data_IF_173265710183
#
_entry.id   IF_173265710183
#
_cell.length_a   1.000
_cell.length_b   1.000
_cell.length_c   1.000
_cell.angle_alpha   90.00
_cell.angle_beta   90.00
_cell.angle_gamma   90.00
#
_symmetry.space_group_name_H-M   'P 1'
#
loop_
_entity.id
_entity.type
_entity.pdbx_description
1 polymer ?
#
# COMPACT_ATOMS: atom_id res chain seq x y z
N UNK A 1 2.71 -14.22 -10.62
CA UNK A 1 3.06 -12.91 -9.55
C UNK A 1 4.52 -12.93 -9.53
N UNK A 2 5.54 -13.21 -9.13
CA UNK A 2 7.22 -12.81 -9.74
C UNK A 2 7.64 -12.24 -10.76
N UNK A 3 6.64 -13.03 -11.66
CA UNK A 3 7.40 -12.21 -13.24
C UNK A 3 6.58 -10.97 -13.73
N UNK A 4 5.04 -11.02 -13.40
CA UNK A 4 4.42 -9.36 -13.88
C UNK A 4 4.28 -8.86 -12.68
N UNK A 5 4.12 -9.34 -11.44
CA UNK A 5 3.37 -8.54 -10.23
C UNK A 5 1.80 -8.84 -10.13
N UNK A 6 1.46 -10.01 -10.89
CA UNK A 6 -0.37 -10.23 -10.40
C UNK A 6 -0.59 -11.66 -9.57
N UNK A 7 -0.66 -11.24 -8.24
CA UNK A 7 -1.35 -12.89 -7.80
C UNK A 7 -2.18 -13.64 -8.35
N UNK A 8 -2.11 -14.93 -8.54
CA UNK A 8 -3.08 -15.64 -9.08
C UNK A 8 -3.01 -16.78 -7.85
N UNK A 9 -4.29 -17.62 -7.99
CA UNK A 9 -4.64 -19.12 -7.19
C UNK A 9 -5.16 -20.09 -7.67
N UNK A 10 -4.84 -21.23 -7.33
CA UNK A 10 -5.38 -22.07 -8.34
C UNK A 10 -5.99 -22.96 -6.82
N UNK A 11 -7.82 -22.97 -7.52
CA UNK A 11 -8.84 -23.88 -6.82
C UNK A 11 -9.05 -25.40 -7.34
N UNK A 12 -8.79 -26.65 -6.17
CA UNK A 12 -9.26 -27.90 -6.99
C UNK A 12 -10.88 -27.72 -7.31
N UNK A 13 -11.23 -28.09 -8.51
CA UNK A 13 -12.55 -27.37 -9.35
C UNK A 13 -14.01 -27.93 -8.45
N UNK A 14 -12.92 -29.56 -8.24
CA UNK A 14 -14.40 -30.76 -7.92
C UNK A 14 -14.80 -30.29 -6.25
N UNK A 15 -13.77 -29.48 -5.52
CA UNK A 15 -14.24 -28.75 -4.13
C UNK A 15 -15.28 -27.02 -4.09
N UNK A 16 -15.44 -26.98 -5.38
CA UNK A 16 -16.25 -25.91 -5.72
C UNK A 16 -17.81 -26.37 -5.80
N UNK A 17 -18.36 -25.48 -5.09
CA UNK A 17 -20.09 -26.16 -5.20
C UNK A 17 -20.53 -25.07 -4.88
N UNK A 18 -20.90 -25.57 -7.10
CA UNK A 18 -21.74 -24.10 -7.88
C UNK A 18 -21.31 -23.16 -8.26
N UNK A 19 -21.86 -21.37 -8.10
CA UNK A 19 -21.35 -20.00 -8.54
C UNK A 19 -20.01 -20.05 -7.14
N UNK A 20 -18.86 -19.51 -8.04
CA UNK A 20 -18.02 -18.61 -7.65
C UNK A 20 -18.13 -17.36 -6.80
N UNK A 21 -18.57 -16.89 -5.37
CA UNK A 21 -19.39 -15.62 -5.31
C UNK A 21 -17.85 -14.84 -4.47
N UNK A 22 -17.77 -13.51 -4.72
CA UNK A 22 -16.44 -12.68 -4.22
C UNK A 22 -17.37 -11.83 -3.37
N UNK A 23 -17.26 -11.75 -2.43
CA UNK A 23 -18.43 -11.48 -1.39
C UNK A 23 -17.40 -10.70 -0.05
N UNK A 24 -18.45 -10.26 1.37
CA UNK A 24 -17.79 -10.09 2.44
C UNK A 24 -18.56 -11.41 2.81
N UNK A 25 -17.61 -11.64 3.94
CA UNK A 25 -17.38 -12.64 4.98
C UNK A 25 -18.49 -12.14 5.97
N UNK A 26 -19.18 -13.15 6.33
CA UNK A 26 -20.20 -13.50 7.00
C UNK A 26 -20.17 -13.03 9.06
N UNK A 27 -20.67 -12.61 10.12
CA UNK A 27 -20.10 -12.10 11.15
C UNK A 27 -20.03 -13.59 11.58
N UNK A 28 -18.29 -13.87 12.42
CA UNK A 28 -17.65 -15.04 12.88
C UNK A 28 -17.95 -16.04 11.93
N UNK A 29 -17.48 -16.28 10.73
CA UNK A 29 -17.49 -17.18 9.74
C UNK A 29 -16.13 -17.41 10.10
N UNK A 30 -16.29 -18.80 9.61
CA UNK A 30 -15.03 -19.88 9.69
C UNK A 30 -14.37 -20.15 9.21
N UNK A 31 -12.80 -20.30 8.61
CA UNK A 31 -12.26 -20.27 7.45
C UNK A 31 -11.27 -21.16 7.92
N UNK A 32 -10.77 -22.11 7.41
CA UNK A 32 -9.25 -23.24 7.87
C UNK A 32 -8.11 -23.00 6.43
N UNK A 33 -7.48 -22.26 6.82
CA UNK A 33 -6.15 -21.59 5.74
C UNK A 33 -5.44 -22.95 5.61
N UNK A 34 -4.75 -22.69 4.38
CA UNK A 34 -3.43 -23.82 3.45
C UNK A 34 -2.49 -23.47 4.93
N UNK A 35 -2.18 -23.12 5.83
CA UNK A 35 -1.06 -23.02 6.56
C UNK A 35 -1.70 -23.96 8.19
N UNK A 36 -2.78 -24.49 7.98
CA UNK A 36 -3.76 -24.87 9.33
C UNK A 36 -4.51 -23.93 10.27
N UNK A 37 -4.04 -23.08 10.41
CA UNK A 37 -4.31 -22.15 11.24
C UNK A 37 -6.28 -22.02 10.44
N UNK A 38 -6.72 -21.91 11.97
CA UNK A 38 -8.27 -21.56 11.84
C UNK A 38 -8.42 -19.93 11.94
N UNK A 39 -9.14 -19.55 11.46
CA UNK A 39 -9.39 -18.13 11.26
C UNK A 39 -11.05 -18.04 11.58
N UNK A 40 -11.60 -16.93 11.95
CA UNK A 40 -12.71 -16.50 12.64
C UNK A 40 -12.74 -15.12 11.95
N UNK A 41 -13.62 -14.91 11.20
CA UNK A 41 -13.85 -13.51 10.10
C UNK A 41 -14.48 -12.54 10.36
N UNK A 42 -14.39 -11.10 10.55
CA UNK A 42 -15.67 -10.02 10.28
C UNK A 42 -16.06 -9.61 8.82
N UNK A 43 -17.34 -8.96 8.72
CA UNK A 43 -17.79 -8.53 7.69
C UNK A 43 -17.59 -7.52 6.93
N UNK A 44 -16.12 -7.09 7.21
CA UNK A 44 -15.51 -6.20 6.63
C UNK A 44 -14.35 -6.94 5.94
N UNK A 45 -14.07 -8.38 5.74
CA UNK A 45 -12.94 -8.82 5.06
C UNK A 45 -13.63 -9.57 4.09
N UNK A 46 -13.10 -9.48 3.03
CA UNK A 46 -13.59 -9.90 1.73
C UNK A 46 -12.93 -11.17 1.42
N UNK A 47 -13.95 -11.80 0.97
CA UNK A 47 -13.87 -13.49 0.99
C UNK A 47 -14.38 -14.41 -0.75
N UNK A 48 -13.47 -14.94 -1.14
CA UNK A 48 -14.06 -16.52 -1.82
C UNK A 48 -14.78 -17.18 -1.65
N UNK A 49 -15.67 -17.15 -2.28
CA UNK A 49 -16.70 -18.38 -1.35
C UNK A 49 -17.51 -19.13 -2.95
N UNK A 50 -18.13 -20.21 -2.20
CA UNK A 50 -19.19 -20.81 -3.50
C UNK A 50 -20.53 -20.63 -2.84
N UNK A 51 -21.26 -21.29 -3.27
CA UNK A 51 -22.64 -21.01 -2.52
C UNK A 51 -23.20 -21.88 -1.33
N UNK A 52 -21.87 -22.75 -0.66
CA UNK A 52 -22.00 -23.26 0.51
C UNK A 52 -20.89 -22.95 1.39
N UNK A 53 -19.63 -22.60 1.12
CA UNK A 53 -18.59 -22.04 1.66
C UNK A 53 -17.87 -21.23 1.46
N UNK A 54 -16.82 -20.53 2.35
CA UNK A 54 -15.51 -19.62 2.32
C UNK A 54 -14.98 -20.65 1.62
N UNK A 55 -13.89 -20.00 0.49
CA UNK A 55 -12.65 -20.69 -0.31
C UNK A 55 -11.57 -20.27 0.01
N UNK A 56 -11.53 -19.07 0.25
CA UNK A 56 -10.63 -18.03 0.30
C UNK A 56 -10.73 -16.74 1.01
N UNK A 57 -9.69 -16.09 1.40
CA UNK A 57 -9.55 -14.97 1.92
C UNK A 57 -9.06 -14.30 0.86
N UNK A 58 -9.86 -13.25 0.31
CA UNK A 58 -9.49 -12.74 -0.93
C UNK A 58 -8.40 -11.73 -1.08
N UNK A 59 -7.64 -12.51 -1.80
CA UNK A 59 -6.07 -11.68 -2.39
C UNK A 59 -5.04 -11.45 -1.02
N UNK A 60 -5.53 -13.28 0.44
CA UNK A 60 -4.43 -12.95 1.52
C UNK A 60 -4.20 -14.64 1.35
N UNK A 61 -4.80 -15.57 1.34
CA UNK A 61 -4.57 -16.68 1.82
C UNK A 61 -5.60 -17.62 1.18
N UNK A 62 -5.42 -18.52 0.12
CA UNK A 62 -6.25 -19.94 0.10
C UNK A 62 -7.08 -20.73 1.75
N UNK A 63 -8.31 -21.28 1.85
CA UNK A 63 -8.61 -22.36 2.27
C UNK A 63 -8.08 -23.84 1.93
N UNK A 64 -7.93 -24.17 2.94
CA UNK A 64 -7.57 -25.84 3.05
C UNK A 64 -8.03 -26.60 1.96
N UNK A 65 -9.34 -26.27 2.25
CA UNK A 65 -10.87 -27.41 2.06
C UNK A 65 -10.68 -27.35 0.67
N UNK A 66 -10.62 -26.38 0.15
CA UNK A 66 -10.58 -25.68 -1.59
C UNK A 66 -9.08 -25.80 -2.54
N UNK A 67 -8.10 -26.12 -1.68
CA UNK A 67 -6.76 -26.30 -2.21
C UNK A 67 -6.44 -27.47 -3.26
N UNK A 68 -5.54 -27.11 -4.24
CA UNK A 68 -4.90 -28.45 -4.93
C UNK A 68 -4.28 -29.06 -4.07
N UNK A 69 -4.43 -30.51 -4.45
CA UNK A 69 -3.98 -31.60 -3.44
C UNK A 69 -3.37 -32.47 -4.48
N UNK A 70 -2.14 -34.04 -4.32
CA UNK A 70 -2.25 -34.63 -5.37
C UNK A 70 -3.30 -35.41 -6.23
N UNK A 71 -4.20 -35.76 -5.49
CA UNK A 71 -5.31 -36.39 -6.24
C UNK A 71 -5.89 -35.52 -7.03
N UNK A 72 -6.11 -34.06 -7.46
CA UNK A 72 -6.66 -32.97 -7.81
C UNK A 72 -6.41 -33.27 -9.20
N UNK A 73 -7.67 -33.37 -10.61
CA UNK A 73 -7.83 -33.60 -11.80
C UNK A 73 -7.97 -32.61 -12.30
N UNK A 74 -8.91 -31.63 -11.56
CA UNK A 74 -9.35 -30.24 -12.52
C UNK A 74 -9.04 -29.32 -11.78
N UNK A 75 -9.11 -27.85 -12.24
CA UNK A 75 -8.22 -26.76 -11.56
C UNK A 75 -9.49 -25.87 -11.81
N UNK A 76 -9.55 -24.85 -11.10
CA UNK A 76 -9.90 -23.41 -11.12
C UNK A 76 -8.66 -22.44 -10.92
N UNK A 77 -8.88 -21.59 -12.05
CA UNK A 77 -7.72 -20.26 -12.16
C UNK A 77 -8.16 -19.05 -11.77
N UNK A 78 -7.82 -18.59 -10.96
CA UNK A 78 -7.87 -17.10 -10.41
C UNK A 78 -7.01 -15.95 -10.97
N UNK A 79 -7.54 -15.33 -11.74
CA UNK A 79 -6.46 -13.69 -11.48
C UNK A 79 -7.09 -12.51 -11.66
N UNK A 80 -7.55 -12.27 -10.26
CA UNK A 80 -8.34 -10.67 -10.09
C UNK A 80 -7.24 -9.76 -9.41
N UNK A 81 -8.43 -8.44 -9.99
CA UNK A 81 -7.79 -7.49 -9.23
C UNK A 81 -8.58 -7.19 -7.87
N UNK A 82 -8.06 -6.61 -6.97
CA UNK A 82 -8.85 -6.26 -5.25
C UNK A 82 -8.45 -5.16 -5.17
N UNK A 83 -9.02 -3.86 -5.01
CA UNK A 83 -9.00 -2.36 -4.56
C UNK A 83 -8.20 -2.45 -3.46
N UNK A 84 -6.83 -1.62 -3.50
CA UNK A 84 -6.18 -1.83 -2.22
C UNK A 84 -7.11 -1.62 -0.78
N UNK A 85 -7.55 -0.41 -0.94
CA UNK A 85 -8.47 -0.60 0.37
C UNK A 85 -9.36 -1.68 1.11
N UNK A 86 -9.66 -2.45 0.26
CA UNK A 86 -11.45 -3.39 0.53
C UNK A 86 -9.97 -3.99 1.54
N UNK A 87 -8.23 -4.22 1.61
CA UNK A 87 -7.64 -5.71 1.67
C UNK A 87 -6.74 -4.57 3.13
N UNK A 88 -6.42 -3.50 3.00
CA UNK A 88 -5.14 -2.94 3.56
C UNK A 88 -5.73 -3.69 5.16
N UNK A 89 -4.77 -4.10 5.72
CA UNK A 89 -4.45 -4.51 7.29
C UNK A 89 -5.49 -5.40 7.99
N UNK A 90 -6.22 -6.05 6.66
CA UNK A 90 -6.47 -7.33 6.92
C UNK A 90 -5.82 -8.62 7.20
N UNK A 91 -5.05 -9.06 6.64
CA UNK A 91 -3.99 -9.90 6.49
C UNK A 91 -3.17 -9.94 8.21
N UNK A 92 -2.81 -8.49 8.54
CA UNK A 92 -2.51 -8.58 9.81
C UNK A 92 -2.79 -8.70 11.12
N UNK A 93 -4.64 -8.21 10.96
CA UNK A 93 -5.54 -8.61 12.14
C UNK A 93 -5.48 -10.09 12.49
N UNK A 94 -5.01 -11.22 11.13
CA UNK A 94 -5.08 -13.00 11.23
C UNK A 94 -3.96 -13.25 11.92
N UNK A 95 -2.34 -12.41 12.08
CA UNK A 95 -1.37 -12.71 11.94
C UNK A 95 -0.46 -12.88 10.52
N UNK A 96 -0.88 -12.72 9.37
CA UNK A 96 -0.78 -13.18 8.35
C UNK A 96 0.23 -12.22 7.48
N UNK A 97 1.12 -12.67 6.92
CA UNK A 97 1.71 -11.55 5.91
C UNK A 97 2.24 -12.57 4.71
N UNK A 98 1.69 -12.31 3.44
CA UNK A 98 1.83 -13.53 2.12
C UNK A 98 2.37 -12.61 1.16
N UNK A 99 3.31 -12.81 0.18
CA UNK A 99 3.23 -11.88 -1.16
C UNK A 99 2.40 -11.24 -1.89
N UNK A 100 1.01 -12.12 -1.96
CA UNK A 100 -0.03 -11.41 -2.62
C UNK A 100 -0.48 -10.74 -1.64
N UNK A 101 -1.03 -10.34 -0.23
CA UNK A 101 -1.81 -9.61 0.79
C UNK A 101 -0.53 -8.20 0.23
N UNK A 102 0.98 -8.20 0.61
CA UNK A 102 1.24 -7.34 0.37
C UNK A 102 1.39 -6.48 -0.81
N UNK A 103 1.28 -7.27 -1.92
CA UNK A 103 1.55 -6.96 -3.11
C UNK A 103 0.15 -5.87 -3.75
N UNK A 104 -1.18 -6.82 -3.33
CA UNK A 104 -2.43 -5.80 -3.39
C UNK A 104 -2.75 -4.82 -2.62
N UNK A 105 -2.34 -4.74 -1.31
CA UNK A 105 -2.12 -3.62 -0.38
C UNK A 105 -1.33 -2.56 -0.97
N UNK A 106 -0.76 -2.71 -1.70
CA UNK A 106 0.39 -1.53 -1.92
C UNK A 106 -0.49 -1.12 -3.86
N UNK A 107 -1.22 -2.03 -4.30
CA UNK A 107 -2.07 -1.72 -5.55
C UNK A 107 -1.22 -2.52 -6.15
N UNK A 108 -1.89 -3.65 -7.35
CA UNK A 108 -1.48 -4.76 -8.16
C UNK A 108 -1.97 -3.58 -9.39
N UNK A 109 -1.65 -3.59 -10.63
CA UNK A 109 -1.91 -3.10 -11.86
C UNK A 109 -3.43 -3.36 -11.95
N UNK A 110 -4.37 -3.13 -12.22
CA UNK A 110 -5.43 -3.10 -12.53
C UNK A 110 -6.12 -3.74 -14.05
N UNK A 111 -5.13 -3.55 -15.24
CA UNK A 111 -5.33 -4.19 -16.05
C UNK A 111 -4.54 -4.87 -16.24
N UNK A 112 -3.57 -5.72 -15.57
CA UNK A 112 -3.24 -7.41 -15.41
C UNK A 112 -3.69 -8.37 -15.28
N UNK A 113 -4.42 -8.37 -14.46
CA UNK A 113 -5.27 -9.98 -14.18
C UNK A 113 -5.51 -10.74 -16.17
N UNK A 114 -5.78 -10.08 -16.58
CA UNK A 114 -6.22 -10.99 -18.26
C UNK A 114 -4.46 -11.58 -18.88
N UNK A 115 -3.61 -10.64 -18.58
CA UNK A 115 -2.20 -10.85 -19.42
C UNK A 115 -1.31 -12.36 -18.66
N UNK A 116 -1.81 -12.05 -17.16
CA UNK A 116 -1.62 -12.76 -16.03
C UNK A 116 -1.90 -14.53 -16.37
N UNK A 117 -3.06 -14.10 -16.71
CA UNK A 117 -4.37 -15.43 -16.60
C UNK A 117 -4.00 -16.18 -18.21
N UNK A 118 -3.11 -15.59 -19.01
CA UNK A 118 -2.44 -16.12 -20.21
C UNK A 118 -1.58 -16.22 -20.39
N UNK A 119 -0.52 -15.92 -19.70
CA UNK A 119 1.33 -16.26 -19.33
C UNK A 119 0.52 -17.61 -17.91
N UNK A 120 -0.17 -17.13 -17.67
CA UNK A 120 0.02 -18.83 -16.15
C UNK A 120 -0.89 -19.91 -17.22
N UNK A 121 -1.88 -19.58 -17.77
CA UNK A 121 -2.33 -20.73 -18.90
C UNK A 121 -1.54 -21.30 -19.53
N UNK A 122 -0.81 -20.37 -20.32
CA UNK A 122 0.48 -20.71 -21.34
C UNK A 122 1.34 -21.74 -20.76
N UNK A 123 1.73 -21.34 -19.10
CA UNK A 123 2.84 -22.22 -19.03
C UNK A 123 2.39 -23.42 -17.88
N UNK A 124 1.22 -23.28 -17.60
CA UNK A 124 0.50 -24.40 -17.22
C UNK A 124 0.13 -25.89 -18.63
N UNK A 125 -0.29 -25.19 -20.03
CA UNK A 125 -0.18 -25.86 -21.12
C UNK A 125 1.15 -26.17 -21.25
N UNK A 126 2.03 -25.56 -21.24
CA UNK A 126 3.57 -26.48 -21.25
C UNK A 126 4.20 -27.26 -20.65
N UNK A 127 4.14 -27.15 -19.00
CA UNK A 127 4.33 -27.76 -18.11
C UNK A 127 3.65 -29.19 -17.48
N UNK A 128 2.44 -28.70 -17.13
CA UNK A 128 1.16 -30.08 -16.94
C UNK A 128 0.26 -30.44 -18.18
N UNK A 129 -0.02 -29.95 -18.91
CA UNK A 129 -1.10 -29.85 -19.62
C UNK A 129 -2.69 -29.74 -19.45
N UNK A 130 -3.14 -30.34 -20.28
CA UNK A 130 -4.68 -30.25 -19.88
C UNK A 130 -5.73 -29.53 -20.82
N UNK A 131 -7.23 -29.81 -20.92
CA UNK A 131 -7.64 -29.07 -21.56
C UNK A 131 -8.68 -27.44 -21.05
N UNK A 132 -8.45 -26.78 -21.81
CA UNK A 132 -8.58 -25.38 -21.00
C UNK A 132 -10.17 -25.06 -21.33
N UNK A 133 -10.89 -24.73 -20.77
CA UNK A 133 -11.71 -23.65 -20.74
C UNK A 133 -11.83 -22.33 -21.37
N UNK A 134 -13.14 -21.73 -21.45
CA UNK A 134 -12.89 -20.44 -21.64
C UNK A 134 -12.59 -19.32 -20.70
N UNK A 135 -12.24 -18.13 -20.89
CA UNK A 135 -11.75 -17.31 -19.80
C UNK A 135 -13.12 -16.41 -19.23
N UNK A 136 -13.74 -16.55 -18.24
CA UNK A 136 -15.20 -15.82 -17.60
C UNK A 136 -14.71 -14.58 -16.91
N UNK A 137 -14.63 -13.26 -17.79
CA UNK A 137 -14.22 -11.57 -17.01
C UNK A 137 -15.34 -11.22 -16.89
N UNK A 138 -15.26 -11.04 -15.15
CA UNK A 138 -16.69 -10.19 -14.69
C UNK A 138 -16.50 -8.89 -13.58
N UNK A 139 -16.81 -8.45 -14.46
CA UNK A 139 -16.10 -6.61 -14.42
C UNK A 139 -17.29 -5.48 -13.78
N UNK A 140 -17.00 -4.48 -12.89
CA UNK A 140 -17.70 -3.86 -12.28
C UNK A 140 -16.85 -1.99 -12.56
N UNK A 141 -16.80 -1.68 -14.13
CA UNK A 141 -15.72 -0.85 -14.39
C UNK A 141 -15.96 0.06 -13.70
N UNK A 142 -17.37 0.95 -14.09
CA UNK A 142 -17.37 1.76 -13.57
C UNK A 142 -16.63 2.37 -11.80
N UNK A 143 -16.19 0.86 -11.05
CA UNK A 143 -15.35 1.13 -9.94
C UNK A 143 -14.14 1.05 -10.00
N UNK A 144 -13.47 0.93 -11.19
CA UNK A 144 -12.03 0.51 -11.42
C UNK A 144 -11.59 1.97 -11.12
N UNK A 145 -10.23 1.63 -10.69
CA UNK A 145 -9.27 2.66 -10.84
C UNK A 145 -9.12 3.96 -11.71
N UNK A 146 -9.66 5.26 -11.80
CA UNK A 146 -9.46 6.24 -12.55
C UNK A 146 -7.89 6.51 -12.90
N UNK A 147 -7.75 6.54 -14.33
CA UNK A 147 -6.32 7.70 -14.91
C UNK A 147 -6.97 8.47 -15.33
N UNK A 148 -6.93 10.11 -14.28
CA UNK A 148 -7.23 11.23 -14.67
C UNK A 148 -5.99 11.94 -15.28
N UNK A 149 -6.01 13.39 -16.26
CA UNK A 149 -5.03 13.67 -16.93
C UNK A 149 -4.30 14.46 -16.28
N UNK A 150 -3.30 14.62 -15.52
CA UNK A 150 -2.48 15.43 -15.06
C UNK A 150 -1.75 16.65 -15.64
N UNK A 151 -2.32 17.90 -15.42
CA UNK A 151 -2.25 18.79 -16.23
C UNK A 151 -0.78 19.19 -15.54
N UNK A 152 1.04 19.27 -16.11
CA UNK A 152 2.34 19.88 -15.93
C UNK A 152 2.41 21.27 -16.56
N UNK A 153 3.25 21.83 -15.67
CA UNK A 153 3.97 23.22 -16.47
C UNK A 153 5.40 22.87 -16.52
N UNK A 154 5.89 23.25 -17.17
CA UNK A 154 7.34 23.71 -17.21
C UNK A 154 7.45 24.65 -15.66
N UNK A 155 6.99 25.95 -15.95
CA UNK A 155 7.13 26.95 -14.38
C UNK A 155 6.93 26.33 -13.36
N UNK A 156 5.77 25.20 -13.12
CA UNK A 156 5.77 24.63 -11.81
C UNK A 156 7.54 23.98 -11.38
N UNK A 157 7.65 23.07 -12.64
CA UNK A 157 8.74 21.82 -12.35
C UNK A 157 9.93 23.16 -12.34
N UNK A 158 10.31 24.07 -12.69
CA UNK A 158 11.81 24.79 -12.22
C UNK A 158 11.48 25.29 -11.02
N UNK A 159 10.19 25.65 -10.52
CA UNK A 159 9.52 26.44 -9.29
C UNK A 159 9.92 25.58 -7.88
N UNK A 160 9.61 24.15 -8.38
CA UNK A 160 9.13 23.38 -7.24
C UNK A 160 11.43 22.55 -7.05
N UNK A 161 11.56 22.21 -7.96
CA UNK A 161 12.78 21.67 -8.02
C UNK A 161 13.99 22.84 -7.62
N UNK A 162 13.40 24.49 -8.08
CA UNK A 162 14.32 25.47 -7.60
C UNK A 162 15.85 25.47 -8.89
N UNK A 163 15.54 24.31 -9.85
CA UNK A 163 16.97 24.77 -11.14
C UNK A 163 15.89 24.07 -12.31
N UNK A 164 16.19 24.72 -13.65
CA UNK A 164 15.58 24.19 -15.08
C UNK A 164 15.82 22.53 -15.47
N UNK A 165 15.22 22.09 -16.14
CA UNK A 165 15.33 20.69 -16.75
C UNK A 165 14.39 20.97 -17.82
N UNK A 166 15.63 20.12 -18.91
CA UNK A 166 14.75 20.40 -20.29
C UNK A 166 13.60 19.87 -20.61
N UNK A 167 12.50 20.49 -20.99
CA UNK A 167 11.50 20.16 -22.15
C UNK A 167 11.61 18.69 -22.50
N UNK A 168 12.45 18.40 -23.05
CA UNK A 168 12.82 16.95 -23.74
C UNK A 168 13.03 15.57 -22.99
N UNK A 169 13.52 15.93 -21.87
CA UNK A 169 14.32 15.12 -20.94
C UNK A 169 12.74 15.13 -20.15
N UNK A 170 12.07 15.68 -19.36
CA UNK A 170 10.65 15.45 -18.69
C UNK A 170 9.55 14.56 -19.50
N UNK A 171 9.65 15.40 -21.09
CA UNK A 171 8.84 14.34 -21.75
C UNK A 171 9.49 12.86 -21.54
N UNK A 172 10.42 13.05 -22.61
CA UNK A 172 11.51 11.26 -22.48
C UNK A 172 11.26 10.63 -21.36
N UNK A 173 11.87 11.04 -20.13
CA UNK A 173 11.49 10.33 -18.63
C UNK A 173 9.85 9.94 -18.05
N UNK A 174 8.89 10.83 -18.30
CA UNK A 174 7.58 10.54 -17.69
C UNK A 174 7.30 9.12 -19.11
N UNK A 175 7.08 9.76 -20.51
CA UNK A 175 7.11 8.39 -21.31
C UNK A 175 7.70 7.28 -21.06
N UNK A 176 8.87 7.18 -20.68
CA UNK A 176 10.14 5.93 -20.23
C UNK A 176 8.99 4.72 -18.68
N UNK A 177 8.93 6.16 -18.03
CA UNK A 177 7.31 5.45 -16.88
C UNK A 177 6.53 5.02 -17.07
N UNK A 178 5.90 4.61 -18.54
CA UNK A 178 4.82 4.41 -18.65
C UNK A 178 3.48 5.29 -19.16
N UNK A 179 3.81 6.69 -18.73
CA UNK A 179 2.66 7.57 -19.00
C UNK A 179 2.56 7.91 -20.50
N UNK A 180 1.10 8.17 -20.70
CA UNK A 180 0.67 8.86 -22.08
C UNK A 180 0.78 10.52 -21.82
N UNK A 181 2.02 10.96 -22.65
CA UNK A 181 2.09 12.74 -22.63
C UNK A 181 1.91 13.23 -23.76
N UNK A 182 0.53 14.15 -23.85
CA UNK A 182 0.51 14.74 -24.66
C UNK A 182 0.85 16.49 -24.54
N UNK A 183 1.89 16.90 -25.36
CA UNK A 183 1.79 18.49 -25.23
C UNK A 183 0.79 19.44 -25.81
N UNK A 184 0.14 20.15 -24.81
CA UNK A 184 -0.72 21.13 -25.25
C UNK A 184 -0.46 22.27 -25.91
N UNK A 185 0.77 22.84 -25.16
CA UNK A 185 1.33 24.29 -25.52
C UNK A 185 3.30 24.29 -25.55
N UNK A 186 3.83 25.07 -25.93
CA UNK A 186 5.27 25.16 -25.17
C UNK A 186 5.13 25.45 -23.70
N UNK A 187 5.87 24.08 -22.94
CA UNK A 187 5.83 24.02 -21.91
C UNK A 187 5.11 24.01 -21.08
N UNK A 188 4.03 22.94 -21.89
CA UNK A 188 2.94 23.01 -21.07
C UNK A 188 2.04 21.20 -21.36
N UNK A 189 1.96 20.41 -20.64
CA UNK A 189 2.13 19.24 -21.05
C UNK A 189 0.71 18.32 -20.28
N UNK A 190 -0.48 17.74 -20.55
CA UNK A 190 -1.30 16.50 -20.38
C UNK A 190 -0.71 15.22 -19.99
N UNK A 191 -0.81 14.66 -19.08
CA UNK A 191 0.34 13.31 -18.88
C UNK A 191 -1.00 12.53 -17.80
N UNK A 192 -1.20 11.13 -18.64
CA UNK A 192 -1.86 10.33 -17.99
C UNK A 192 -1.13 9.12 -17.55
N UNK A 193 -0.95 8.86 -16.28
CA UNK A 193 -0.25 8.02 -15.75
C UNK A 193 -0.69 6.54 -16.28
N UNK A 194 0.19 5.38 -16.22
CA UNK A 194 -0.59 3.91 -16.58
C UNK A 194 -1.24 2.88 -15.61
N UNK A 195 -1.49 2.34 -15.59
CA UNK A 195 -2.63 1.51 -14.79
C UNK A 195 -1.69 0.79 -13.39
N UNK A 196 -0.56 0.68 -13.43
CA UNK A 196 0.52 0.59 -12.64
C UNK A 196 0.74 1.15 -11.23
N UNK A 197 0.47 2.62 -11.39
CA UNK A 197 1.10 3.54 -10.43
C UNK A 197 0.06 4.26 -9.83
N UNK A 198 -0.37 3.41 -8.57
CA UNK A 198 -0.99 3.87 -7.41
C UNK A 198 -0.54 5.42 -6.92
N UNK A 199 0.75 6.18 -7.07
CA UNK A 199 0.90 6.94 -6.72
C UNK A 199 1.52 8.47 -7.33
N UNK A 200 0.57 8.31 -8.72
CA UNK A 200 0.81 9.26 -9.82
C UNK A 200 -0.65 9.98 -9.66
N UNK A 201 -1.34 11.22 -8.69
CA UNK A 201 -2.25 11.57 -8.63
C UNK A 201 -2.26 13.28 -9.01
N UNK A 202 -1.52 13.79 -8.67
CA UNK A 202 -1.32 15.38 -8.80
C UNK A 202 -0.19 15.84 -9.64
N UNK A 203 0.50 16.86 -10.34
CA UNK A 203 1.26 17.37 -10.89
C UNK A 203 2.84 17.16 -9.70
N UNK A 204 2.94 17.53 -8.67
CA UNK A 204 3.95 17.76 -7.85
C UNK A 204 4.41 15.90 -7.81
N UNK A 205 3.21 14.90 -7.65
CA UNK A 205 4.10 13.22 -8.04
C UNK A 205 4.60 13.01 -9.46
N UNK A 206 4.57 13.94 -10.30
CA UNK A 206 4.99 13.74 -11.55
C UNK A 206 6.92 14.78 -11.64
N UNK A 207 6.38 15.47 -10.63
CA UNK A 207 7.69 16.47 -10.93
C UNK A 207 8.98 15.68 -9.71
N UNK A 208 8.67 14.72 -8.73
CA UNK A 208 9.36 14.05 -7.92
C UNK A 208 10.03 13.17 -8.95
N UNK A 209 8.87 12.32 -10.07
CA UNK A 209 9.03 11.25 -10.62
C UNK A 209 10.37 11.95 -11.52
N UNK A 210 10.55 13.18 -12.53
CA UNK A 210 11.70 14.23 -13.16
C UNK A 210 12.66 13.92 -11.99
N UNK A 211 12.86 14.70 -10.94
CA UNK A 211 13.20 14.61 -10.31
C UNK A 211 14.18 13.28 -10.00
N UNK A 212 13.94 12.35 -9.94
CA UNK A 212 14.42 10.96 -9.43
C UNK A 212 14.73 10.50 -10.38
N UNK A 213 14.35 10.43 -11.83
CA UNK A 213 15.16 10.01 -13.26
C UNK A 213 16.46 11.18 -13.84
N UNK A 214 16.10 12.71 -13.15
CA UNK A 214 17.08 13.25 -13.55
C UNK A 214 18.46 13.01 -12.23
N UNK A 215 18.17 12.49 -10.77
CA UNK A 215 19.22 12.14 -10.24
C UNK A 215 19.15 13.07 -9.05
N UNK A 216 18.40 12.82 -7.63
CA UNK A 216 18.63 13.90 -6.87
C UNK A 216 19.73 14.24 -6.08
N UNK A 217 21.14 13.73 -6.88
CA UNK A 217 22.56 14.40 -6.54
C UNK A 217 22.74 15.80 -7.65
N UNK A 218 21.98 16.07 -8.74
CA UNK A 218 22.05 16.65 -9.70
C UNK A 218 21.26 18.02 -9.03
N UNK A 219 20.22 17.60 -8.12
CA UNK A 219 19.98 19.10 -7.19
C UNK A 219 20.77 20.04 -6.73
N UNK A 220 20.62 21.36 -7.55
CA UNK A 220 21.15 22.24 -7.21
C UNK A 220 21.29 22.99 -5.67
N UNK A 221 22.22 23.30 -4.62
CA UNK A 221 22.30 23.55 -3.45
C UNK A 221 22.02 25.19 -3.39
N UNK A 222 20.83 25.44 -3.12
CA UNK A 222 20.58 26.55 -2.51
C UNK A 222 19.83 27.16 -1.04
N UNK A 223 20.18 28.32 -0.74
CA UNK A 223 19.54 28.38 0.87
C UNK A 223 18.61 29.20 0.64
N UNK A 224 17.04 28.53 1.49
CA UNK A 224 16.02 29.74 1.13
C UNK A 224 15.90 31.47 1.91
N UNK A 225 15.32 32.06 1.42
CA UNK A 225 15.58 33.60 1.58
C UNK A 225 14.38 34.17 2.42
N UNK A 226 14.72 34.65 3.45
CA UNK A 226 13.62 34.96 4.90
C UNK A 226 13.51 36.27 4.90
N UNK A 227 13.04 37.41 5.24
CA UNK A 227 12.64 38.53 5.74
C UNK A 227 13.05 38.37 7.40
N UNK A 228 13.85 38.95 7.57
CA UNK A 228 14.46 38.53 9.69
C UNK A 228 13.68 40.12 9.66
N UNK A 229 12.74 39.30 10.71
CA UNK A 229 11.64 40.72 11.49
C UNK A 229 11.87 39.68 12.95
N UNK A 230 12.14 41.41 13.79
CA UNK A 230 12.30 41.29 15.05
C UNK A 230 11.27 40.44 15.82
N UNK A 231 11.26 38.99 16.14
CA UNK A 231 10.22 38.31 16.60
C UNK A 231 9.49 39.29 18.47
N UNK A 232 8.75 39.67 19.07
CA UNK A 232 8.19 39.97 19.98
C UNK A 232 8.97 39.34 21.02
N UNK A 233 9.85 39.47 22.20
CA UNK A 233 10.23 38.82 23.13
C UNK A 233 9.73 39.41 24.32
N UNK A 234 9.90 38.45 25.37
CA UNK A 234 9.73 38.90 26.62
C UNK A 234 10.77 38.50 27.94
N UNK A 235 11.55 39.32 28.12
CA UNK A 235 12.82 39.56 28.97
C UNK A 235 12.40 38.59 30.09
N UNK A 236 12.55 37.34 30.18
CA UNK A 236 12.72 36.28 31.58
C UNK A 236 13.67 35.64 32.15
N UNK A 237 13.21 34.60 32.91
CA UNK A 237 14.42 33.35 33.03
C UNK A 237 14.25 32.28 32.03
N UNK A 238 15.77 32.27 31.15
CA UNK A 238 15.17 31.27 30.12
C UNK A 238 15.48 29.59 31.27
N UNK A 239 15.11 28.79 30.23
CA UNK A 239 15.41 26.86 30.71
C UNK A 239 16.98 26.67 30.39
N UNK A 240 17.43 27.54 29.52
CA UNK A 240 19.14 27.74 29.50
C UNK A 240 19.81 28.14 30.51
N UNK A 241 19.00 29.22 31.09
CA UNK A 241 19.89 29.98 32.35
C UNK A 241 19.70 28.90 33.57
N UNK A 242 18.54 28.52 34.04
CA UNK A 242 17.92 27.45 34.68
C UNK A 242 18.70 25.98 34.95
N UNK A 243 18.83 25.24 33.68
CA UNK A 243 19.98 24.36 33.72
C UNK A 243 21.15 24.93 34.32
N UNK A 244 21.81 25.84 33.91
CA UNK A 244 23.26 26.47 33.89
C UNK A 244 23.22 26.33 35.72
N UNK A 245 22.27 27.48 36.39
CA UNK A 245 22.43 27.29 37.82
C UNK A 245 21.91 26.04 38.75
N UNK A 246 21.13 25.12 37.96
CA UNK A 246 20.86 23.95 38.66
C UNK A 246 22.58 22.82 38.98
N UNK A 247 23.28 23.00 37.39
CA UNK A 247 24.60 22.98 37.44
C UNK A 247 25.17 23.39 37.76
N UNK A 248 25.48 24.60 38.14
CA UNK A 248 26.47 25.87 39.20
C UNK A 248 26.39 25.21 40.50
N UNK A 249 24.82 24.51 40.77
CA UNK A 249 24.48 24.10 42.45
C UNK A 249 25.01 22.51 42.48
N UNK A 250 25.76 21.74 41.57
CA UNK A 250 26.27 20.42 41.54
C UNK A 250 25.49 19.28 41.25
N UNK A 251 23.99 19.99 40.60
CA UNK A 251 23.08 18.97 39.80
C UNK A 251 23.73 18.29 38.63
N UNK A 252 23.25 17.14 38.29
CA UNK A 252 23.59 16.28 37.08
C UNK A 252 21.92 16.49 35.97
N UNK A 253 21.73 16.58 35.18
CA UNK A 253 20.66 16.81 34.11
C UNK A 253 20.82 15.08 33.76
N UNK A 254 19.03 14.80 34.07
CA UNK A 254 18.69 13.63 33.86
C UNK A 254 17.78 13.39 33.14
N UNK A 255 17.65 12.72 32.10
CA UNK A 255 16.67 12.37 31.28
C UNK A 255 15.42 10.89 31.24
N UNK A 256 14.05 11.19 31.93
CA UNK A 256 13.90 9.42 32.15
C UNK A 256 12.84 9.54 31.02
N UNK A 257 12.07 8.44 30.95
CA UNK A 257 10.83 8.12 30.19
C UNK A 257 9.52 9.17 30.82
N UNK A 258 8.98 9.90 29.66
CA UNK A 258 7.54 9.82 29.66
C UNK A 258 6.53 9.56 30.48
N UNK A 259 6.66 8.39 30.49
CA UNK A 259 5.74 6.93 31.17
C UNK A 259 6.23 6.25 32.06
N UNK A 260 5.92 5.82 33.51
CA UNK A 260 6.13 5.59 34.47
C UNK A 260 5.33 4.07 34.64
N UNK A 261 6.10 3.12 36.40
CA UNK A 261 4.92 2.27 36.37
C UNK A 261 3.75 2.99 37.41
N UNK A 262 2.57 2.23 37.28
CA UNK A 262 1.40 3.25 37.45
C UNK A 262 1.79 2.77 39.18
N UNK A 263 2.17 1.73 39.51
CA UNK A 263 2.66 1.40 40.95
C UNK A 263 3.36 2.70 41.76
N UNK A 264 4.32 2.66 41.19
CA UNK A 264 4.87 4.10 41.32
C UNK A 264 4.25 5.41 41.98
N UNK A 265 3.38 5.60 40.76
CA UNK A 265 2.48 6.82 40.48
C UNK A 265 1.77 6.85 41.47
N UNK A 266 0.97 5.87 41.95
CA UNK A 266 0.23 5.80 43.29
C UNK A 266 0.75 5.51 44.42
N UNK A 267 1.81 5.37 44.94
CA UNK A 267 3.01 5.29 45.98
C UNK A 267 3.35 6.91 46.10
N UNK A 268 3.17 7.59 45.34
CA UNK A 268 3.92 8.79 45.33
C UNK A 268 2.55 10.15 45.16
N UNK A 269 1.25 9.81 44.70
CA UNK A 269 -0.08 10.41 44.79
C UNK A 269 -1.16 9.05 44.95
N UNK A 270 -1.79 8.80 45.76
CA UNK A 270 -2.85 7.86 45.80
C UNK A 270 -4.09 8.16 45.45
N UNK A 271 -4.19 9.33 45.27
CA UNK A 271 -5.42 9.87 44.40
C UNK A 271 -5.02 10.17 42.67
N UNK A 272 -4.65 9.87 42.35
CA UNK A 272 -3.47 10.56 41.00
C UNK A 272 -3.96 9.26 40.34
N UNK A 273 -5.30 10.02 38.95
CA UNK A 273 -5.40 8.81 37.36
C UNK A 273 -4.91 9.08 36.59
N UNK A 274 -3.50 7.99 36.56
CA UNK A 274 -2.77 8.77 35.10
C UNK A 274 -3.51 8.33 34.14
N UNK A 275 -2.99 8.90 32.77
CA UNK A 275 -3.34 8.72 31.47
C UNK A 275 -2.27 7.21 31.02
N UNK A 276 -3.18 6.34 31.14
CA UNK A 276 -2.28 5.02 30.45
C UNK A 276 -2.38 4.45 29.53
N UNK A 277 -1.66 3.94 29.11
CA UNK A 277 -1.27 3.87 27.33
C UNK A 277 -2.27 2.69 27.22
N UNK A 278 -2.97 2.62 25.96
CA UNK A 278 -3.65 1.42 25.62
C UNK A 278 -2.99 0.27 25.23
N UNK A 279 -1.52 0.18 24.60
CA UNK A 279 -0.65 -0.99 24.00
C UNK A 279 1.01 -0.04 24.80
N UNK A 280 0.84 -0.37 26.09
CA UNK A 280 2.43 0.01 26.62
C UNK A 280 3.30 -1.17 25.96
N UNK A 281 4.72 -1.15 26.28
CA UNK A 281 5.89 -1.55 25.74
C UNK A 281 5.62 -2.85 26.85
N UNK A 282 5.62 -2.53 28.46
CA UNK A 282 5.61 -3.24 29.73
C UNK A 282 4.56 -2.98 30.75
#
# INVERSE_FOLDING_TARGET
LMELGQPMHAFDLAKIEGTVHVRQAQPQEKLQLLNDQEVELQDDVMVIADDQKALAIAGIMGGLASSVTDDTTDIFLESAFFAPLAIAGRARRFGLHTDSSQRYERGVDFELPLIAMNRASQLIQELAGGEFGPITVVEKSDLLPKREAIELKQAQVDQLLGYKVAAEFITDALTRLGCEVTVKADGEWSVVPPSHRYDMAIYQDLIEEVARIDGYDNIQISLPSMDVQLAKYQDRFEIAQLRQTVVTLGYQEAISFSFADAKLEKQLNPQVSPLMLANPIS
#
